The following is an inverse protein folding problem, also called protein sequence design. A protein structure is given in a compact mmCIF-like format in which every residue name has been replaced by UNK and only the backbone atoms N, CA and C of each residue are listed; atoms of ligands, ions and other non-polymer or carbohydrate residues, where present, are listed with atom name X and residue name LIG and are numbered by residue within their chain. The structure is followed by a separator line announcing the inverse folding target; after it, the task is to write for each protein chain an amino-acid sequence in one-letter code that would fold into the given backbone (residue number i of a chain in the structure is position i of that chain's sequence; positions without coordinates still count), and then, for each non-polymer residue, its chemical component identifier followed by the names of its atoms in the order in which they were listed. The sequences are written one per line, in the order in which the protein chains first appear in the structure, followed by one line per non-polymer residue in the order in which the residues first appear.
data_IF_406911952434
#
_entry.id   IF_406911952434
#
_cell.length_a   1.000
_cell.length_b   1.000
_cell.length_c   1.000
_cell.angle_alpha   90.00
_cell.angle_beta   90.00
_cell.angle_gamma   90.00
#
_symmetry.space_group_name_H-M   'P 1'
#
loop_
_entity.id
_entity.type
_entity.pdbx_description
1 polymer ?
#
# COMPACT_ATOMS: atom_id res chain seq x y z
N UNK A 1 -34.57 -4.61 -10.58
CA UNK A 1 -33.26 -5.35 -9.70
C UNK A 1 -33.05 -6.34 -10.50
N UNK A 2 -32.93 -6.34 -11.99
CA UNK A 2 -31.74 -7.26 -12.98
C UNK A 2 -30.58 -6.71 -13.52
N UNK A 3 -30.44 -5.34 -13.27
CA UNK A 3 -29.39 -5.12 -14.24
C UNK A 3 -28.47 -5.25 -13.00
N UNK A 4 -27.91 -5.20 -11.90
CA UNK A 4 -26.77 -5.04 -11.01
C UNK A 4 -25.95 -6.38 -10.92
N UNK A 5 -27.06 -7.59 -11.15
CA UNK A 5 -26.83 -8.74 -10.87
C UNK A 5 -25.74 -8.86 -11.88
N UNK A 6 -25.92 -9.10 -12.90
CA UNK A 6 -25.14 -8.70 -14.09
C UNK A 6 -23.95 -8.01 -14.13
N UNK A 7 -23.77 -7.19 -13.63
CA UNK A 7 -22.35 -6.40 -13.50
C UNK A 7 -21.52 -6.77 -12.31
N UNK A 8 -22.41 -7.35 -11.06
CA UNK A 8 -21.55 -7.93 -10.16
C UNK A 8 -21.26 -9.32 -10.48
N UNK A 9 -21.85 -10.19 -11.25
CA UNK A 9 -21.34 -11.43 -11.40
C UNK A 9 -20.18 -11.16 -12.63
N UNK A 10 -20.28 -9.83 -13.48
CA UNK A 10 -19.06 -9.86 -14.20
C UNK A 10 -17.72 -9.68 -13.89
N UNK A 11 -17.85 -8.68 -12.57
CA UNK A 11 -16.88 -8.29 -11.96
C UNK A 11 -16.22 -9.97 -10.62
N UNK A 12 -17.10 -10.50 -10.47
CA UNK A 12 -16.73 -11.77 -9.79
C UNK A 12 -15.96 -12.78 -10.61
N UNK A 13 -16.77 -13.00 -11.78
CA UNK A 13 -15.53 -14.05 -12.80
C UNK A 13 -14.76 -13.30 -13.58
N UNK A 14 -14.57 -12.24 -13.47
CA UNK A 14 -12.87 -11.97 -14.16
C UNK A 14 -12.05 -12.43 -13.55
N UNK A 15 -11.45 -13.24 -14.29
CA UNK A 15 -10.03 -13.81 -14.12
C UNK A 15 -9.31 -12.37 -13.29
N UNK A 16 -8.21 -12.95 -12.35
CA UNK A 16 -7.67 -11.83 -11.95
C UNK A 16 -6.79 -11.22 -12.85
N UNK A 17 -6.78 -10.63 -13.73
CA UNK A 17 -6.15 -9.92 -15.06
C UNK A 17 -4.72 -9.46 -14.20
N UNK A 18 -3.71 -9.88 -14.75
CA UNK A 18 -2.63 -9.44 -14.05
C UNK A 18 -2.12 -8.02 -14.20
N UNK A 19 -1.28 -7.54 -13.56
CA UNK A 19 -0.72 -6.10 -13.66
C UNK A 19 -0.12 -5.95 -15.04
N UNK A 20 0.38 -7.39 -15.52
CA UNK A 20 0.91 -7.61 -17.17
C UNK A 20 -0.12 -7.48 -17.98
N UNK A 21 -1.17 -7.53 -18.03
CA UNK A 21 -2.61 -7.25 -19.12
C UNK A 21 -3.01 -5.81 -18.97
N UNK A 22 -2.59 -5.10 -18.65
CA UNK A 22 -2.98 -3.50 -18.21
C UNK A 22 -2.01 -2.88 -19.23
N UNK A 23 -2.70 -1.41 -19.88
CA UNK A 23 -1.66 -0.94 -20.73
C UNK A 23 -0.86 -0.09 -20.05
N UNK A 24 0.75 0.04 -20.53
CA UNK A 24 1.25 1.00 -19.66
C UNK A 24 1.03 2.26 -19.44
N UNK A 25 0.54 3.08 -19.67
CA UNK A 25 0.00 4.57 -19.21
C UNK A 25 -1.27 4.12 -17.61
N UNK A 26 -1.70 3.26 -17.60
CA UNK A 26 -2.65 2.58 -16.59
C UNK A 26 -1.58 2.11 -15.40
N UNK A 27 -0.89 1.28 -15.74
CA UNK A 27 0.22 0.36 -14.43
C UNK A 27 0.93 1.84 -14.31
N UNK A 28 1.73 2.54 -14.85
CA UNK A 28 2.52 4.02 -14.49
C UNK A 28 1.47 4.92 -13.53
N UNK A 29 0.34 5.18 -13.95
CA UNK A 29 -1.06 5.77 -13.32
C UNK A 29 -0.54 5.43 -11.56
N UNK A 30 -1.22 3.91 -11.87
CA UNK A 30 -1.24 3.08 -10.19
C UNK A 30 0.09 2.86 -9.49
N UNK A 31 0.76 2.60 -10.16
CA UNK A 31 2.37 3.02 -10.01
C UNK A 31 2.92 4.11 -8.79
N UNK A 32 2.52 5.28 -9.93
CA UNK A 32 2.95 6.63 -9.05
C UNK A 32 1.97 6.48 -8.17
N UNK A 33 0.86 6.65 -8.02
CA UNK A 33 -0.23 6.99 -6.98
C UNK A 33 0.01 6.01 -5.48
N UNK A 34 0.29 4.86 -5.98
CA UNK A 34 0.66 3.76 -4.67
C UNK A 34 2.29 3.88 -4.12
N UNK A 35 3.10 4.41 -5.16
CA UNK A 35 4.29 5.60 -4.51
C UNK A 35 3.99 6.99 -3.61
N UNK A 36 2.95 7.66 -4.30
CA UNK A 36 2.77 8.44 -3.39
C UNK A 36 1.99 9.23 -2.01
N UNK A 37 1.77 7.42 -1.85
CA UNK A 37 0.76 6.90 -1.05
C UNK A 37 1.52 6.35 0.02
N UNK A 38 2.46 5.57 -0.13
CA UNK A 38 3.88 4.79 0.22
C UNK A 38 4.77 5.79 0.78
N UNK A 39 4.97 6.81 0.06
CA UNK A 39 6.35 7.87 0.28
C UNK A 39 5.48 8.68 1.31
N UNK A 40 4.26 9.11 1.40
CA UNK A 40 3.86 9.74 2.41
C UNK A 40 3.78 9.08 3.58
N UNK A 41 3.19 8.11 3.46
CA UNK A 41 2.87 7.15 5.04
C UNK A 41 4.15 6.26 5.74
N UNK A 42 5.54 6.81 4.33
CA UNK A 42 6.49 6.55 5.15
C UNK A 42 7.57 7.67 5.84
N UNK A 43 6.80 9.09 5.00
CA UNK A 43 7.38 10.21 6.10
C UNK A 43 6.61 9.92 7.21
N UNK A 44 5.66 9.81 7.47
CA UNK A 44 4.58 9.97 8.97
C UNK A 44 5.55 8.84 9.59
N UNK A 45 6.07 7.98 9.30
CA UNK A 45 5.84 6.63 10.33
C UNK A 45 7.40 7.65 10.70
N UNK A 46 8.38 7.71 9.52
CA UNK A 46 10.29 8.03 9.91
C UNK A 46 10.30 9.41 10.81
N UNK A 47 9.35 9.59 10.90
CA UNK A 47 8.99 11.31 11.96
C UNK A 47 8.35 10.31 13.63
N UNK A 48 7.35 9.96 13.42
CA UNK A 48 6.92 9.61 14.82
C UNK A 48 6.98 7.75 15.18
N UNK A 49 7.85 6.92 14.72
CA UNK A 49 8.34 5.71 15.25
C UNK A 49 9.37 6.31 16.47
N UNK A 50 10.52 6.87 15.79
CA UNK A 50 11.52 7.22 16.67
C UNK A 50 10.88 7.96 18.15
N UNK A 51 10.21 8.48 17.38
CA UNK A 51 9.22 9.45 18.84
C UNK A 51 8.84 8.42 19.75
N UNK A 52 8.30 7.57 19.80
CA UNK A 52 7.59 6.69 20.04
C UNK A 52 8.37 5.59 20.87
N UNK A 53 9.10 5.14 20.63
CA UNK A 53 10.58 4.15 20.64
C UNK A 53 11.13 4.92 21.83
N UNK A 54 11.54 6.59 21.78
CA UNK A 54 12.51 7.10 22.82
C UNK A 54 11.68 7.31 23.86
N UNK A 55 10.06 7.84 23.59
CA UNK A 55 9.11 7.85 24.94
C UNK A 55 9.33 6.46 25.66
N UNK A 56 8.76 5.11 25.07
CA UNK A 56 8.68 3.96 25.08
C UNK A 56 10.13 3.69 25.89
N UNK A 57 11.27 3.28 25.91
CA UNK A 57 12.32 3.60 26.47
C UNK A 57 12.45 4.08 27.63
N UNK A 58 11.79 5.28 28.21
CA UNK A 58 12.07 6.23 29.52
C UNK A 58 10.82 5.64 29.84
N UNK A 59 9.89 5.51 29.98
CA UNK A 59 8.48 5.40 30.68
C UNK A 59 7.78 3.94 31.02
N UNK A 60 8.62 2.58 30.11
CA UNK A 60 8.36 1.19 29.55
C UNK A 60 7.15 1.28 28.91
N UNK A 61 6.93 0.16 28.73
CA UNK A 61 5.11 -0.51 27.94
C UNK A 61 4.16 -0.14 28.69
N UNK A 62 3.77 1.00 28.67
CA UNK A 62 2.18 1.94 28.78
C UNK A 62 1.22 0.86 28.08
N UNK A 63 -0.23 0.82 28.58
CA UNK A 63 -0.83 0.21 27.96
C UNK A 63 -1.46 1.43 26.60
N UNK A 64 -1.50 2.51 26.48
CA UNK A 64 -1.14 3.51 25.68
C UNK A 64 -0.14 3.49 24.57
N UNK A 65 1.03 3.43 25.26
CA UNK A 65 2.10 2.73 24.37
C UNK A 65 1.65 1.67 23.48
N UNK A 66 1.15 0.70 24.33
CA UNK A 66 0.98 -0.45 23.42
C UNK A 66 -0.34 -0.48 22.09
N UNK A 67 -1.34 0.62 22.68
CA UNK A 67 -2.04 1.04 21.69
C UNK A 67 -2.01 1.88 20.55
N UNK A 68 -0.61 2.66 20.78
CA UNK A 68 0.15 3.46 19.69
C UNK A 68 0.53 2.60 18.63
N UNK A 69 1.35 1.85 19.30
CA UNK A 69 2.13 0.61 18.89
C UNK A 69 1.44 -0.27 17.87
N UNK A 70 0.33 -0.47 18.09
CA UNK A 70 -0.50 -1.76 17.01
C UNK A 70 -0.97 -0.49 16.08
N UNK A 71 -1.53 0.92 16.58
CA UNK A 71 -1.53 1.78 15.70
C UNK A 71 -0.63 1.77 14.13
N UNK A 72 0.63 2.14 14.66
CA UNK A 72 1.86 2.39 13.91
C UNK A 72 2.01 1.00 13.40
N UNK A 73 1.85 -0.31 13.74
CA UNK A 73 2.15 -1.75 12.87
C UNK A 73 1.17 -1.50 12.09
N UNK A 74 -0.78 -1.01 12.08
CA UNK A 74 -1.57 -0.99 10.92
C UNK A 74 -1.27 0.23 9.62
N UNK A 75 -0.35 0.93 10.32
CA UNK A 75 -0.31 2.07 9.46
C UNK A 75 0.93 1.38 9.07
N UNK A 76 2.18 0.77 9.33
CA UNK A 76 3.38 0.09 8.31
C UNK A 76 3.08 -0.84 7.25
N UNK A 77 1.85 -1.68 7.88
CA UNK A 77 1.30 -2.42 6.92
C UNK A 77 0.60 -2.06 5.63
N UNK A 78 -0.43 -0.84 5.97
CA UNK A 78 -0.28 -0.06 4.27
C UNK A 78 0.50 0.22 3.85
N UNK A 79 1.50 0.92 4.54
CA UNK A 79 2.56 1.46 3.51
C UNK A 79 3.16 0.19 3.06
N UNK A 80 3.84 -1.20 3.62
CA UNK A 80 4.20 -1.60 3.16
C UNK A 80 3.42 -2.14 1.92
N UNK A 81 2.02 -2.68 1.78
CA UNK A 81 1.53 -3.00 1.00
C UNK A 81 1.51 -2.10 -0.36
N UNK A 82 0.97 -0.34 -0.60
CA UNK A 82 1.24 0.43 -1.22
C UNK A 82 2.20 0.28 -2.14
N UNK A 83 3.88 0.47 -0.77
CA UNK A 83 4.94 0.09 -2.41
C UNK A 83 5.58 -1.18 -2.56
N UNK A 84 4.65 -2.53 -1.94
CA UNK A 84 4.74 -3.66 -2.94
C UNK A 84 3.79 -3.21 -4.13
N UNK A 85 3.10 -2.96 -4.21
CA UNK A 85 2.49 -2.37 -5.83
C UNK A 85 2.69 -1.50 -6.08
N UNK A 86 3.56 -0.45 -5.64
CA UNK A 86 4.41 0.19 -7.07
C UNK A 86 5.27 -0.03 -6.98
N UNK A 87 6.26 -0.76 -6.26
CA UNK A 87 7.05 -2.13 -6.76
C UNK A 87 7.15 -2.64 -7.66
N UNK A 88 6.25 -3.46 -7.64
CA UNK A 88 5.52 -4.50 -8.90
C UNK A 88 4.97 -3.63 -10.09
N UNK A 89 4.56 -2.26 -10.48
CA UNK A 89 4.31 -1.64 -10.96
C UNK A 89 5.67 -0.79 -11.49
N UNK A 90 6.32 -0.51 -10.79
CA UNK A 90 8.00 -0.07 -11.78
C UNK A 90 8.81 -1.19 -12.31
N UNK A 91 8.36 -2.77 -11.65
CA UNK A 91 8.56 -3.78 -12.29
C UNK A 91 8.59 -4.52 -13.26
N UNK A 92 7.13 -4.00 -14.02
CA UNK A 92 6.12 -4.33 -14.93
C UNK A 92 7.15 -3.19 -16.24
N UNK A 93 6.68 -1.91 -15.95
CA UNK A 93 7.44 -0.78 -16.85
C UNK A 93 8.70 -1.27 -17.00
N UNK A 94 9.59 -1.02 -16.43
CA UNK A 94 11.31 -1.41 -16.60
C UNK A 94 11.18 -2.41 -17.20
N UNK A 95 10.88 -3.52 -17.19
CA UNK A 95 10.29 -5.12 -18.29
C UNK A 95 10.00 -4.49 -19.82
N UNK A 96 8.87 -3.86 -20.00
CA UNK A 96 8.61 -3.18 -20.76
C UNK A 96 9.17 -2.28 -21.65
N UNK A 97 9.69 -1.16 -21.08
CA UNK A 97 10.57 -0.20 -21.62
C UNK A 97 12.02 -0.36 -21.70
N UNK A 98 12.67 -1.37 -21.08
CA UNK A 98 13.90 -0.73 -20.88
C UNK A 98 14.94 -2.60 -20.90
N UNK A 99 13.50 -3.67 -21.19
CA UNK A 99 14.31 -5.21 -21.86
C UNK A 99 13.69 -5.36 -22.86
#
# INVERSE_FOLDING_TARGET
MRIFDGVVLKITKGKKEKFSDLADWAVAIMGAAAFFIAGFLGLVLSDVVPETIKISNKVGITLDGLLLGVLLLALSLKFWFFGNIAARCNGILYERWFQ
#
